data_IF_752749317801
#
_entry.id   IF_752749317801
#
_cell.length_a   1.000
_cell.length_b   1.000
_cell.length_c   1.000
_cell.angle_alpha   90.00
_cell.angle_beta   90.00
_cell.angle_gamma   90.00
#
_symmetry.space_group_name_H-M   'P 1'
#
loop_
_entity.id
_entity.type
_entity.pdbx_description
1 polymer ?
#
# COMPACT_ATOMS: atom_id res chain seq x y z
N UNK A 1 6.13 -4.09 -17.36
CA UNK A 1 6.23 -2.81 -17.63
C UNK A 1 6.52 -2.76 -19.42
N UNK A 2 7.85 -2.87 -19.58
CA UNK A 2 7.66 -3.04 -21.37
C UNK A 2 6.95 -3.98 -22.18
N UNK A 3 7.00 -5.32 -21.11
CA UNK A 3 6.15 -6.46 -21.99
C UNK A 3 4.99 -6.48 -22.19
N UNK A 4 3.95 -5.66 -21.49
CA UNK A 4 2.62 -5.32 -21.05
C UNK A 4 1.91 -4.43 -20.55
N UNK A 5 2.44 -3.06 -21.57
CA UNK A 5 2.08 -1.78 -20.84
C UNK A 5 0.69 -2.02 -19.95
N UNK A 6 -0.41 -2.48 -20.97
CA UNK A 6 -1.87 -2.08 -20.14
C UNK A 6 -1.90 -2.87 -19.56
N UNK A 7 -1.03 -3.81 -18.39
CA UNK A 7 -1.29 -4.07 -17.31
C UNK A 7 -0.98 -3.47 -16.31
N UNK A 8 0.00 -1.86 -16.52
CA UNK A 8 0.09 -0.82 -15.58
C UNK A 8 -1.10 -0.25 -15.53
N UNK A 9 -1.54 0.02 -16.34
CA UNK A 9 -2.66 1.13 -16.80
C UNK A 9 -3.99 0.12 -15.59
N UNK A 10 -3.70 -0.55 -16.24
CA UNK A 10 -5.27 -1.33 -14.93
C UNK A 10 -5.21 -1.19 -14.17
N UNK A 11 -3.74 -1.90 -13.41
CA UNK A 11 -3.20 -1.50 -12.11
C UNK A 11 -3.21 -0.23 -11.49
N UNK A 12 -2.95 1.04 -12.31
CA UNK A 12 -3.19 2.38 -12.11
C UNK A 12 -4.75 2.88 -11.46
N UNK A 13 -5.75 2.33 -12.55
CA UNK A 13 -7.35 2.59 -12.85
C UNK A 13 -7.45 1.56 -11.22
N UNK A 14 -7.38 0.62 -11.20
CA UNK A 14 -7.91 0.14 -9.83
C UNK A 14 -7.32 0.80 -8.52
N UNK A 15 -5.90 1.36 -8.36
CA UNK A 15 -5.63 2.06 -7.51
C UNK A 15 -6.42 3.36 -7.06
N UNK A 16 -6.64 3.96 -8.21
CA UNK A 16 -7.45 5.50 -8.11
C UNK A 16 -8.66 5.29 -8.45
N UNK A 17 -9.27 4.27 -8.17
CA UNK A 17 -10.56 3.56 -7.38
C UNK A 17 -10.87 4.52 -5.80
N UNK A 18 -9.66 4.51 -5.22
CA UNK A 18 -9.25 4.38 -3.52
C UNK A 18 -9.16 5.89 -3.53
N UNK A 19 -8.87 7.06 -4.70
CA UNK A 19 -8.65 8.02 -4.26
C UNK A 19 -9.26 8.80 -3.34
N UNK A 20 -8.72 9.54 -2.56
CA UNK A 20 -9.28 10.28 -1.11
C UNK A 20 -9.89 10.07 -0.12
N UNK A 21 -9.86 8.50 -0.23
CA UNK A 21 -10.03 7.27 1.20
C UNK A 21 -8.81 7.60 2.32
N UNK A 22 -7.80 7.50 2.10
CA UNK A 22 -7.09 7.77 3.13
C UNK A 22 -5.18 8.68 2.33
N UNK A 23 -5.13 9.69 3.13
CA UNK A 23 -4.40 10.91 2.98
C UNK A 23 -2.46 9.97 2.51
N UNK A 24 -2.29 8.86 3.44
CA UNK A 24 -1.51 8.26 3.35
C UNK A 24 -1.14 7.44 1.83
N UNK A 25 -2.39 6.90 2.01
CA UNK A 25 -2.48 6.30 0.00
C UNK A 25 -2.28 7.27 -0.55
N UNK A 26 -2.92 8.44 -0.73
CA UNK A 26 -2.93 9.54 -1.82
C UNK A 26 -1.34 9.40 -2.11
N UNK A 27 -0.57 9.95 -0.84
CA UNK A 27 0.88 10.32 -0.80
C UNK A 27 1.15 8.73 -1.39
N UNK A 28 1.24 8.16 -1.21
CA UNK A 28 2.21 6.96 -1.78
C UNK A 28 1.91 6.53 -2.94
N UNK A 29 0.77 6.76 -3.55
CA UNK A 29 0.45 7.25 -5.15
C UNK A 29 1.20 7.77 -5.88
N UNK A 30 1.24 9.15 -5.68
CA UNK A 30 1.74 10.06 -5.99
C UNK A 30 3.59 10.09 -5.90
N UNK A 31 4.47 9.36 -5.08
CA UNK A 31 5.47 8.64 -4.84
C UNK A 31 5.63 7.77 -6.36
N UNK A 32 4.51 7.01 -6.14
CA UNK A 32 4.86 5.85 -7.11
C UNK A 32 4.66 6.56 -8.29
N UNK A 33 3.68 7.48 -8.65
CA UNK A 33 4.06 8.02 -10.13
C UNK A 33 5.03 8.74 -10.56
N UNK A 34 5.53 9.25 -9.67
CA UNK A 34 6.99 10.22 -9.23
C UNK A 34 8.05 9.13 -9.96
N UNK A 35 8.38 7.85 -9.04
CA UNK A 35 9.18 6.90 -9.16
C UNK A 35 9.15 6.33 -10.25
N UNK A 36 7.82 6.09 -11.43
CA UNK A 36 7.35 5.31 -12.59
C UNK A 36 7.90 6.39 -13.98
N UNK A 37 7.87 7.83 -13.53
CA UNK A 37 8.57 8.77 -14.34
C UNK A 37 10.00 8.79 -14.60
N UNK A 38 10.65 8.41 -13.69
CA UNK A 38 12.14 8.14 -13.66
C UNK A 38 12.34 7.21 -14.20
N UNK A 39 12.81 6.97 -15.24
CA UNK A 39 13.59 5.93 -16.16
C UNK A 39 15.38 5.61 -16.02
N UNK A 40 15.90 6.75 -15.11
CA UNK A 40 16.92 6.50 -15.15
C UNK A 40 18.02 5.55 -14.52
N UNK A 41 18.64 4.23 -14.73
CA UNK A 41 18.58 3.20 -13.68
C UNK A 41 17.46 2.06 -13.57
N UNK A 42 16.28 2.03 -14.29
CA UNK A 42 15.16 1.94 -13.72
C UNK A 42 15.04 -0.26 -13.52
N UNK A 43 16.56 -0.62 -14.25
CA UNK A 43 16.58 -1.91 -13.72
C UNK A 43 16.90 -2.34 -12.05
N UNK A 44 18.00 -1.38 -11.72
CA UNK A 44 18.46 -1.46 -10.26
C UNK A 44 17.35 -1.22 -9.54
N UNK A 45 15.99 -0.35 -9.86
CA UNK A 45 15.28 -0.09 -9.07
C UNK A 45 13.58 -1.18 -9.08
N UNK A 46 13.96 -2.21 -10.16
CA UNK A 46 12.91 -2.92 -10.37
C UNK A 46 12.09 -3.44 -9.00
N UNK A 47 13.14 -3.51 -8.61
CA UNK A 47 12.38 -4.80 -7.08
C UNK A 47 11.88 -3.65 -6.30
N UNK A 48 12.12 -2.32 -5.94
CA UNK A 48 11.86 -1.72 -5.23
C UNK A 48 10.48 -1.05 -5.55
N UNK A 49 10.60 -1.07 -6.95
CA UNK A 49 9.02 -0.51 -7.53
C UNK A 49 8.06 -1.33 -8.01
N UNK A 50 8.41 -2.48 -8.08
CA UNK A 50 7.52 -4.13 -8.00
C UNK A 50 6.86 -3.87 -6.48
N UNK A 51 7.67 -3.71 -5.76
CA UNK A 51 7.63 -3.75 -3.98
C UNK A 51 6.44 -2.72 -3.85
N UNK A 52 6.25 -1.53 -3.83
CA UNK A 52 6.06 -0.09 -3.90
C UNK A 52 4.15 -0.35 -4.86
N UNK A 53 4.38 -0.47 -6.03
CA UNK A 53 3.01 -1.06 -6.78
C UNK A 53 2.45 -1.94 -5.54
N UNK A 54 2.63 -3.13 -5.70
CA UNK A 54 2.46 -4.07 -4.42
C UNK A 54 1.44 -3.40 -3.45
N UNK A 55 2.06 -2.94 -2.70
CA UNK A 55 2.12 -2.01 -1.36
C UNK A 55 0.53 -1.27 -1.50
N UNK A 56 0.86 -0.21 -2.79
CA UNK A 56 0.17 1.06 -2.86
C UNK A 56 -1.42 -0.26 -3.35
N UNK A 57 -1.31 -1.27 -4.02
CA UNK A 57 -2.44 -1.87 -4.73
C UNK A 57 -3.27 -2.56 -3.29
N UNK A 58 -2.33 -3.47 -2.99
CA UNK A 58 -2.72 -3.29 -1.42
C UNK A 58 -3.55 -2.78 -0.80
N UNK A 59 -3.21 -1.14 -0.71
CA UNK A 59 -3.98 0.10 0.58
C UNK A 59 -4.70 -0.05 -0.27
N UNK A 60 -5.12 0.08 -1.70
CA UNK A 60 -6.21 0.11 -2.45
C UNK A 60 -7.65 -0.21 -2.27
N UNK A 61 -6.99 -1.77 -2.25
CA UNK A 61 -8.05 -3.11 -1.90
C UNK A 61 -8.56 -2.71 -0.33
N UNK A 62 -7.41 -2.69 0.83
CA UNK A 62 -7.93 -2.81 1.93
C UNK A 62 -9.03 -1.61 2.18
N UNK A 63 -8.40 -0.22 2.11
CA UNK A 63 -9.22 0.67 1.90
C UNK A 63 -10.51 0.49 1.73
N UNK A 64 -10.62 -0.12 0.53
CA UNK A 64 -12.32 0.12 -0.13
C UNK A 64 -13.02 -1.27 0.68
N UNK A 65 -12.73 -2.36 0.83
CA UNK A 65 -13.22 -3.61 0.90
C UNK A 65 -12.75 -4.20 2.32
N UNK A 66 -11.73 -3.90 2.82
CA UNK A 66 -11.62 -4.47 4.59
C UNK A 66 -11.99 -3.24 5.65
N UNK A 67 -12.45 -4.40 6.80
CA UNK A 67 -12.50 -3.71 7.95
C UNK A 67 -11.92 -2.35 8.31
N UNK A 68 -12.65 -1.36 8.58
CA UNK A 68 -11.51 0.20 8.77
C UNK A 68 -10.21 0.00 10.07
N UNK A 69 -10.48 -0.63 10.70
CA UNK A 69 -9.21 -0.78 11.56
C UNK A 69 -7.96 -1.84 11.01
N UNK A 70 -8.21 -2.64 9.94
CA UNK A 70 -7.23 -3.22 9.14
C UNK A 70 -6.86 -2.55 8.52
N UNK A 71 -7.10 -1.52 7.50
CA UNK A 71 -6.82 -0.64 6.14
C UNK A 71 -6.28 0.23 7.28
N UNK A 72 -6.68 1.08 7.81
CA UNK A 72 -5.60 2.28 9.14
C UNK A 72 -4.76 1.56 9.55
N UNK A 73 -4.27 0.44 10.05
CA UNK A 73 -3.27 -0.52 10.44
C UNK A 73 -2.46 -0.40 9.64
N UNK A 74 -2.74 -0.78 8.13
CA UNK A 74 -2.01 -1.27 6.69
C UNK A 74 -1.50 0.04 6.50
N UNK A 75 -2.08 1.31 6.23
CA UNK A 75 -1.80 1.94 5.81
C UNK A 75 -0.78 3.30 6.51
N UNK A 76 -1.02 3.06 7.94
CA UNK A 76 -0.25 3.50 9.33
C UNK A 76 1.36 2.85 9.02
N UNK A 77 1.14 1.51 8.67
CA UNK A 77 2.16 0.70 8.83
C UNK A 77 3.16 0.29 7.70
N UNK A 78 2.47 0.52 6.48
CA UNK A 78 3.34 0.26 5.32
C UNK A 78 3.55 1.28 4.53
N UNK A 79 2.34 2.37 4.74
CA UNK A 79 2.37 3.65 3.57
C UNK A 79 2.79 5.04 4.77
N UNK A 80 2.74 4.98 5.73
CA UNK A 80 2.77 6.28 6.74
C UNK A 80 4.40 6.23 7.00
N UNK A 81 4.93 5.16 7.31
CA UNK A 81 6.45 4.83 7.15
C UNK A 81 7.39 5.17 8.72
N UNK A 82 6.00 5.27 9.97
CA UNK A 82 6.07 5.04 11.45
C UNK A 82 6.42 3.62 12.00
N UNK A 83 6.78 2.58 11.21
CA UNK A 83 7.03 1.69 11.88
C UNK A 83 8.48 1.03 11.73
N UNK A 84 9.33 0.51 12.40
CA UNK A 84 10.49 0.17 13.06
C UNK A 84 10.38 -0.99 12.14
N UNK A 85 12.47 -1.36 11.77
CA UNK A 85 12.51 -2.47 11.13
C UNK A 85 12.23 -3.66 11.78
N UNK A 86 11.49 -4.01 13.07
CA UNK A 86 10.58 -5.38 13.68
C UNK A 86 9.37 -4.87 14.00
N UNK A 87 8.96 -6.33 13.58
CA UNK A 87 7.37 -5.99 13.68
C UNK A 87 7.28 -5.56 15.57
N UNK A 88 5.16 -5.38 15.63
CA UNK A 88 5.11 -4.65 16.98
C UNK A 88 5.44 -3.38 17.12
N UNK A 89 6.12 -2.68 16.39
CA UNK A 89 6.91 -0.91 16.47
C UNK A 89 5.95 -0.17 16.03
N UNK A 90 4.99 -0.59 15.97
CA UNK A 90 3.54 0.81 15.43
C UNK A 90 3.22 1.38 16.25
N UNK A 91 3.04 2.95 16.03
CA UNK A 91 2.66 4.03 17.31
C UNK A 91 1.19 3.52 17.42
N UNK A 92 0.90 4.19 18.85
CA UNK A 92 -0.26 3.96 19.61
C UNK A 92 -1.52 4.61 18.42
N UNK A 93 -3.03 4.37 19.21
CA UNK A 93 -3.74 4.89 18.47
C UNK A 93 -4.65 4.27 17.51
N UNK A 94 -4.07 2.74 16.91
CA UNK A 94 -4.69 2.18 16.13
C UNK A 94 -5.24 0.83 17.23
N UNK A 95 -6.39 -0.19 16.41
CA UNK A 95 -6.86 -0.80 16.60
C UNK A 95 -6.94 -1.81 16.38
N UNK A 96 -5.70 -2.64 17.56
CA UNK A 96 -4.83 -3.67 17.16
C UNK A 96 -6.12 -4.90 17.32
N UNK A 97 -6.59 -5.05 18.59
CA UNK A 97 -7.00 -6.06 18.86
C UNK A 97 -7.99 -6.22 17.75
N UNK A 98 -9.24 -5.05 17.08
CA UNK A 98 -10.14 -6.03 15.81
C UNK A 98 -9.13 -6.68 14.89
N UNK A 99 -8.21 -6.06 14.87
CA UNK A 99 -7.26 -7.03 13.72
C UNK A 99 -6.80 -7.86 13.74
N UNK A 100 -5.99 -8.30 15.35
CA UNK A 100 -5.96 -9.71 15.72
C UNK A 100 -7.13 -10.49 15.59
N UNK A 101 -8.18 -10.05 16.41
CA UNK A 101 -9.97 -10.79 16.52
C UNK A 101 -10.55 -11.43 14.74
N UNK A 102 -10.16 -10.20 13.96
CA UNK A 102 -10.00 -10.91 12.04
C UNK A 102 -9.56 -11.89 12.13
N UNK A 103 -8.34 -11.73 12.96
CA UNK A 103 -7.04 -12.54 11.89
C UNK A 103 -6.71 -13.80 12.60
N UNK A 104 -7.74 -14.57 13.82
CA UNK A 104 -7.79 -15.67 14.42
C UNK A 104 -8.16 -16.62 13.82
N UNK A 105 -7.83 -17.89 13.66
CA UNK A 105 -9.02 -19.12 12.97
C UNK A 105 -9.87 -19.27 13.89
N UNK A 106 -11.04 -19.55 12.97
CA UNK A 106 -12.26 -20.02 13.56
C UNK A 106 -12.09 -21.55 14.49
N UNK A 107 -11.74 -21.57 14.90
CA UNK A 107 -11.51 -22.92 16.12
C UNK A 107 -12.87 -24.04 16.12
#
# INVERSE_FOLDING_TARGET
LQREPGALDACLTEIGRAHGADHRLDRAVRDLFTELADLEGAEGRARRLAERLAVVLQGSLLVRHAPPAVADAFCASRLGGDHGGTFGTLLGGLDLASVVERARPLS
#
